data_IF_888941376271
#
_entry.id   IF_888941376271
#
_cell.length_a   1.000
_cell.length_b   1.000
_cell.length_c   1.000
_cell.angle_alpha   90.00
_cell.angle_beta   90.00
_cell.angle_gamma   90.00
#
_symmetry.space_group_name_H-M   'P 1'
#
loop_
_entity.id
_entity.type
_entity.pdbx_description
1 polymer ?
#
# COMPACT_ATOMS: atom_id res chain seq x y z
N UNK A 1 24.31 55.77 27.95
CA UNK A 1 25.15 54.85 26.75
C UNK A 1 25.14 53.47 27.90
N UNK A 2 26.03 52.64 27.38
CA UNK A 2 25.69 51.43 26.24
C UNK A 2 25.04 50.73 26.76
N UNK A 3 23.70 50.03 25.58
CA UNK A 3 23.20 48.57 25.98
C UNK A 3 24.61 47.63 25.55
N UNK A 4 25.07 46.57 26.39
CA UNK A 4 26.10 46.24 26.55
C UNK A 4 25.80 44.94 24.79
N UNK A 5 26.64 44.72 24.27
CA UNK A 5 26.76 43.91 22.86
C UNK A 5 26.69 42.66 22.90
N UNK A 6 26.68 41.78 23.99
CA UNK A 6 26.76 40.65 24.40
C UNK A 6 25.43 39.93 24.25
N UNK A 7 24.68 41.19 24.30
CA UNK A 7 23.07 40.20 24.51
C UNK A 7 21.94 39.81 23.07
N UNK A 8 22.57 40.38 21.95
CA UNK A 8 21.94 40.28 20.96
C UNK A 8 22.81 38.70 20.34
N UNK A 9 23.11 38.17 20.94
CA UNK A 9 23.92 36.86 19.83
C UNK A 9 22.88 35.46 20.67
N UNK A 10 22.08 35.41 21.14
CA UNK A 10 21.19 34.63 21.33
C UNK A 10 20.36 33.73 19.91
N UNK A 11 19.40 34.99 19.58
CA UNK A 11 18.39 34.84 18.60
C UNK A 11 18.80 34.50 17.75
N UNK A 12 19.51 35.01 16.79
CA UNK A 12 20.29 35.30 15.72
C UNK A 12 20.67 33.10 15.63
N UNK A 13 21.34 32.66 16.60
CA UNK A 13 21.64 31.41 16.86
C UNK A 13 20.50 30.31 16.55
N UNK A 14 19.36 30.54 17.25
CA UNK A 14 18.08 29.97 17.17
C UNK A 14 17.73 29.64 16.28
N UNK A 15 17.34 30.89 15.66
CA UNK A 15 17.19 31.00 14.18
C UNK A 15 17.82 30.86 13.04
N UNK A 16 18.72 30.80 13.05
CA UNK A 16 19.89 29.97 11.89
C UNK A 16 20.00 28.18 11.98
N UNK A 17 19.48 27.77 13.08
CA UNK A 17 19.56 26.18 13.96
C UNK A 17 17.97 25.69 13.35
N UNK A 18 17.19 26.43 13.24
CA UNK A 18 15.57 26.25 12.13
C UNK A 18 15.93 26.49 11.23
N UNK A 19 16.52 27.16 10.66
CA UNK A 19 16.68 27.57 9.35
C UNK A 19 17.30 26.45 8.63
N UNK A 20 18.80 25.65 9.18
CA UNK A 20 19.38 24.60 8.92
C UNK A 20 18.48 23.45 8.91
N UNK A 21 17.71 23.25 9.66
CA UNK A 21 16.67 22.34 9.83
C UNK A 21 16.05 22.13 8.78
N UNK A 22 14.85 23.13 8.46
CA UNK A 22 14.30 23.22 7.66
C UNK A 22 14.87 22.90 6.51
N UNK A 23 15.93 23.88 5.60
CA UNK A 23 16.93 23.32 4.51
C UNK A 23 16.75 21.77 4.82
N UNK A 24 17.57 20.73 5.82
CA UNK A 24 17.66 20.05 5.48
C UNK A 24 16.36 19.47 5.58
N UNK A 25 15.43 18.97 5.86
CA UNK A 25 14.37 18.82 6.09
C UNK A 25 13.45 18.73 4.46
N UNK A 26 13.82 19.99 3.13
CA UNK A 26 13.46 20.34 2.60
C UNK A 26 14.44 19.60 1.61
N UNK A 27 15.76 19.05 1.57
CA UNK A 27 16.84 18.08 0.99
C UNK A 27 16.20 16.80 1.04
N UNK A 28 16.06 16.38 2.12
CA UNK A 28 15.33 15.15 2.65
C UNK A 28 14.29 14.54 1.51
N UNK A 29 13.21 15.32 1.68
CA UNK A 29 12.01 15.56 1.15
C UNK A 29 12.57 15.29 -0.53
N UNK A 30 12.95 16.70 -1.22
CA UNK A 30 13.51 16.08 -2.63
C UNK A 30 14.55 15.24 -2.63
N UNK A 31 15.46 14.76 -2.39
CA UNK A 31 16.09 13.57 -2.64
C UNK A 31 15.31 12.12 -1.83
N UNK A 32 13.99 12.42 -1.35
CA UNK A 32 13.33 10.89 -1.59
C UNK A 32 12.44 11.10 -2.96
N UNK A 33 11.87 12.15 -3.32
CA UNK A 33 11.14 12.04 -4.15
C UNK A 33 11.85 11.87 -5.91
N UNK A 34 13.13 12.11 -5.64
CA UNK A 34 14.44 11.70 -6.97
C UNK A 34 14.65 10.23 -6.63
N UNK A 35 14.60 9.79 -5.69
CA UNK A 35 14.85 8.39 -5.50
C UNK A 35 13.87 7.74 -6.21
N UNK A 36 12.39 7.68 -5.88
CA UNK A 36 11.33 7.44 -6.16
C UNK A 36 11.50 7.64 -7.58
N UNK A 37 11.49 8.97 -8.17
CA UNK A 37 10.98 8.78 -9.66
C UNK A 37 12.41 8.24 -10.26
N UNK A 38 13.53 8.11 -10.22
CA UNK A 38 14.72 6.88 -10.68
C UNK A 38 14.10 5.95 -10.35
N UNK A 39 13.77 5.15 -9.37
CA UNK A 39 13.41 3.88 -8.89
C UNK A 39 12.45 3.27 -10.40
N UNK A 40 11.10 3.98 -9.97
CA UNK A 40 9.89 3.85 -11.19
C UNK A 40 10.76 3.82 -12.34
N UNK A 41 11.46 4.65 -12.94
CA UNK A 41 11.89 5.07 -14.21
C UNK A 41 13.05 3.97 -14.93
N UNK A 42 14.27 3.38 -13.44
CA UNK A 42 14.93 2.31 -13.96
C UNK A 42 14.05 0.81 -13.70
N UNK A 43 12.99 0.70 -13.20
CA UNK A 43 11.76 -0.69 -12.87
C UNK A 43 11.29 -0.43 -14.51
N UNK A 44 11.02 0.38 -14.58
CA UNK A 44 9.84 0.72 -15.92
C UNK A 44 11.05 0.12 -17.20
N UNK A 45 12.14 0.43 -17.57
CA UNK A 45 13.36 -0.17 -18.20
C UNK A 45 13.98 -1.20 -18.00
N UNK A 46 14.32 -1.46 -16.90
CA UNK A 46 14.93 -2.92 -16.74
C UNK A 46 14.34 -4.08 -16.19
N UNK A 47 12.65 -4.04 -15.50
CA UNK A 47 12.11 -4.47 -14.83
C UNK A 47 13.00 -4.54 -13.20
N UNK A 48 11.22 -4.89 -12.27
CA UNK A 48 11.94 -4.82 -10.72
C UNK A 48 13.03 -5.50 -10.33
N UNK A 49 12.73 -6.77 -10.75
CA UNK A 49 13.90 -7.80 -10.52
C UNK A 49 15.36 -8.05 -10.59
N UNK A 50 15.67 -6.80 -11.75
CA UNK A 50 16.99 -6.69 -12.17
C UNK A 50 17.86 -5.21 -11.72
N UNK A 51 16.91 -4.64 -11.22
CA UNK A 51 17.47 -3.14 -10.33
C UNK A 51 17.83 -3.29 -8.78
N UNK A 52 19.16 -3.15 -8.26
CA UNK A 52 19.30 -3.04 -6.96
C UNK A 52 19.33 -1.60 -6.37
N UNK A 53 19.45 -1.66 -5.27
CA UNK A 53 19.79 -0.04 -4.52
C UNK A 53 20.98 0.95 -5.16
N UNK A 54 21.87 0.08 -4.97
CA UNK A 54 23.38 0.35 -5.58
C UNK A 54 23.09 1.47 -7.26
N UNK A 55 22.25 0.37 -8.25
CA UNK A 55 21.90 1.26 -9.59
C UNK A 55 21.24 2.34 -9.30
N UNK A 56 20.17 2.18 -7.92
CA UNK A 56 19.22 3.35 -8.06
C UNK A 56 20.23 4.34 -7.16
N UNK A 57 21.01 4.11 -6.42
CA UNK A 57 21.10 5.66 -5.94
C UNK A 57 22.50 5.95 -6.80
N UNK A 58 23.16 5.43 -7.49
CA UNK A 58 24.22 6.23 -8.90
C UNK A 58 23.59 6.48 -9.79
N UNK A 59 22.24 5.97 -9.83
CA UNK A 59 21.30 6.71 -11.17
C UNK A 59 21.04 7.79 -10.37
N UNK A 60 20.41 8.45 -9.35
CA UNK A 60 19.92 9.23 -8.62
C UNK A 60 20.78 10.47 -8.31
N UNK A 61 22.08 9.66 -8.22
CA UNK A 61 23.46 10.64 -8.04
C UNK A 61 23.22 10.99 -6.06
N UNK A 62 22.82 9.95 -5.59
CA UNK A 62 22.58 9.84 -4.14
C UNK A 62 23.69 9.43 -3.52
N UNK A 63 24.07 9.37 -2.44
CA UNK A 63 25.03 8.46 -1.54
C UNK A 63 24.48 7.50 -1.12
N UNK A 64 24.77 6.67 -0.97
CA UNK A 64 24.23 5.13 -0.77
C UNK A 64 23.45 5.20 0.87
N UNK A 65 24.47 6.23 1.72
CA UNK A 65 23.64 6.03 3.27
C UNK A 65 22.63 7.00 3.04
N UNK A 66 22.41 7.82 1.87
CA UNK A 66 21.36 8.81 1.52
C UNK A 66 19.72 7.88 1.52
N UNK A 67 20.41 6.90 0.95
CA UNK A 67 18.93 6.12 -0.02
C UNK A 67 18.72 5.36 0.78
N UNK A 68 19.57 4.67 1.86
CA UNK A 68 19.33 3.68 2.87
C UNK A 68 18.85 4.25 4.44
N UNK A 69 19.23 6.18 4.29
CA UNK A 69 17.99 6.42 5.58
C UNK A 69 16.28 6.57 5.42
N UNK A 70 16.59 6.68 3.99
CA UNK A 70 15.02 6.86 3.51
C UNK A 70 13.95 5.32 3.11
N UNK A 71 15.25 4.57 2.79
CA UNK A 71 14.66 3.07 2.48
C UNK A 71 15.95 2.36 3.09
N UNK A 72 15.22 0.96 3.91
CA UNK A 72 15.61 0.26 4.57
C UNK A 72 16.04 -0.69 3.56
N UNK A 73 14.95 -1.47 2.61
CA UNK A 73 15.49 -1.97 1.47
C UNK A 73 14.63 -1.66 0.43
N UNK A 74 14.68 -3.02 -0.65
CA UNK A 74 13.93 -2.75 -1.93
C UNK A 74 12.62 -2.75 -2.09
N UNK A 75 12.25 -3.50 -0.97
CA UNK A 75 10.79 -3.50 -0.27
C UNK A 75 10.03 -2.38 0.19
N UNK A 76 10.74 -1.83 0.79
CA UNK A 76 10.26 -0.24 1.67
C UNK A 76 9.92 0.75 0.68
N UNK A 77 11.44 0.66 -0.76
CA UNK A 77 11.21 1.89 -1.45
C UNK A 77 9.60 1.30 -2.36
N UNK A 78 9.57 -0.54 -2.92
CA UNK A 78 8.58 -0.30 -3.91
C UNK A 78 7.03 -0.14 -2.79
N UNK A 79 6.98 -0.25 -2.02
CA UNK A 79 5.94 0.05 -0.68
C UNK A 79 5.60 1.68 -1.10
N UNK A 80 6.78 2.41 -1.07
CA UNK A 80 6.53 4.00 -1.31
C UNK A 80 6.33 4.21 -2.03
N UNK A 81 6.51 3.72 -3.88
CA UNK A 81 6.15 3.61 -4.97
C UNK A 81 4.79 3.68 -4.81
N UNK A 82 3.98 2.61 -3.86
CA UNK A 82 2.77 2.07 -3.95
C UNK A 82 1.93 3.13 -3.12
N UNK A 83 2.20 4.16 -2.40
CA UNK A 83 1.36 4.68 -1.72
C UNK A 83 0.78 5.50 -2.44
N UNK A 84 0.90 6.10 -3.30
CA UNK A 84 -0.01 7.04 -4.12
C UNK A 84 -1.02 6.44 -5.02
N UNK A 85 -0.61 5.52 -5.24
CA UNK A 85 -2.02 4.70 -6.07
C UNK A 85 -2.90 4.02 -5.24
N UNK A 86 -2.40 3.42 -3.84
CA UNK A 86 -2.73 2.93 -2.87
C UNK A 86 -3.46 3.82 -2.56
N UNK A 87 -3.40 4.89 -2.37
CA UNK A 87 -4.22 6.44 -1.76
C UNK A 87 -5.33 6.50 -3.01
N UNK A 88 -5.03 6.22 -3.82
CA UNK A 88 -6.18 6.89 -4.88
C UNK A 88 -7.21 5.82 -5.34
N UNK A 89 -6.49 4.63 -5.03
CA UNK A 89 -7.49 3.19 -5.14
C UNK A 89 -8.56 3.24 -3.82
N UNK A 90 -8.11 3.54 -2.97
CA UNK A 90 -8.79 3.30 -1.36
C UNK A 90 -9.37 4.97 -1.45
N UNK A 91 -9.33 5.92 -1.98
CA UNK A 91 -10.42 6.87 -2.19
C UNK A 91 -11.43 6.85 -3.51
N UNK A 92 -11.00 5.94 -4.24
CA UNK A 92 -12.25 5.91 -4.96
C UNK A 92 -13.06 4.83 -4.91
N UNK A 93 -12.34 3.77 -4.17
CA UNK A 93 -12.82 2.28 -3.93
C UNK A 93 -13.81 3.00 -2.52
N UNK A 94 -13.69 3.60 -1.71
CA UNK A 94 -14.63 4.28 -0.64
C UNK A 94 -15.76 5.22 -1.30
N UNK A 95 -15.27 6.13 -2.44
CA UNK A 95 -16.25 6.81 -3.31
C UNK A 95 -17.21 5.82 -3.87
N UNK A 96 -17.19 4.71 -4.60
CA UNK A 96 -17.72 3.47 -4.91
C UNK A 96 -18.22 2.76 -3.96
N UNK A 97 -18.00 3.07 -2.93
CA UNK A 97 -18.75 2.00 -1.78
C UNK A 97 -19.74 3.03 -1.08
N UNK A 98 -19.75 4.02 -1.27
CA UNK A 98 -20.29 5.43 -0.34
C UNK A 98 -22.12 5.75 -1.64
N UNK A 99 -21.93 5.88 -2.63
CA UNK A 99 -22.03 6.01 -4.09
C UNK A 99 -23.49 4.73 -4.11
N UNK A 100 -22.77 3.35 -3.65
CA UNK A 100 -23.75 1.87 -4.13
C UNK A 100 -24.20 1.69 -2.46
N UNK A 101 -24.29 2.84 -1.29
CA UNK A 101 -24.94 2.44 0.48
C UNK A 101 -26.14 1.88 0.26
N UNK A 102 -27.29 1.87 -1.06
CA UNK A 102 -28.20 0.99 -1.07
C UNK A 102 -28.42 0.05 -1.72
N UNK A 103 -26.99 -0.47 -2.38
CA UNK A 103 -27.19 -2.20 -2.53
C UNK A 103 -27.14 -2.85 -1.91
N UNK A 104 -27.17 -4.55 -2.17
CA UNK A 104 -26.65 -5.41 -0.91
C UNK A 104 -25.41 -5.35 -0.21
N UNK A 105 -25.27 -5.83 0.58
CA UNK A 105 -23.76 -5.87 0.87
C UNK A 105 -23.12 -6.40 0.53
N UNK A 106 -23.55 -7.68 -0.28
CA UNK A 106 -22.63 -8.95 -0.91
C UNK A 106 -22.56 -8.21 -1.99
N UNK A 107 -23.11 -7.35 -2.76
CA UNK A 107 -23.00 -6.88 -3.67
C UNK A 107 -21.96 -6.07 -3.92
N UNK A 108 -21.60 -4.91 -2.93
CA UNK A 108 -20.98 -4.17 -2.58
C UNK A 108 -19.87 -4.85 -2.53
N UNK A 109 -19.40 -5.70 -1.79
CA UNK A 109 -18.48 -6.96 -1.69
C UNK A 109 -18.08 -7.48 -2.99
N UNK A 110 -18.81 -7.60 -3.85
CA UNK A 110 -18.28 -8.30 -5.05
C UNK A 110 -17.50 -6.79 -5.71
N UNK A 111 -18.30 -5.89 -5.50
CA UNK A 111 -17.70 -4.77 -6.40
C UNK A 111 -15.68 -4.60 -6.01
N UNK A 112 -16.39 -4.21 -4.43
CA UNK A 112 -14.90 -4.03 -3.77
C UNK A 112 -13.86 -5.24 -3.81
N UNK A 113 -14.04 -6.58 -4.41
CA UNK A 113 -12.71 -7.69 -4.64
C UNK A 113 -12.74 -7.10 -5.96
N UNK A 114 -13.51 -6.96 -7.19
CA UNK A 114 -13.44 -6.88 -8.28
C UNK A 114 -12.34 -5.56 -8.89
N UNK A 115 -12.73 -4.39 -8.09
CA UNK A 115 -11.60 -3.83 -8.08
C UNK A 115 -10.37 -4.01 -7.40
N UNK A 116 -10.23 -4.66 -6.74
CA UNK A 116 -9.00 -4.87 -5.77
C UNK A 116 -8.36 -5.86 -7.06
N UNK A 117 -8.71 -6.83 -7.60
CA UNK A 117 -8.32 -7.86 -8.68
C UNK A 117 -7.32 -6.88 -9.21
N UNK A 118 -8.24 -6.01 -10.11
CA UNK A 118 -7.93 -5.22 -11.32
C UNK A 118 -6.49 -3.87 -10.43
N UNK A 119 -6.70 -3.53 -8.98
CA UNK A 119 -5.62 -2.73 -8.56
C UNK A 119 -4.19 -3.95 -8.69
N UNK A 120 -4.60 -5.38 -7.81
CA UNK A 120 -3.53 -6.20 -7.50
C UNK A 120 -2.70 -6.61 -9.03
N UNK A 121 -3.80 -6.44 -10.26
CA UNK A 121 -2.72 -6.93 -11.48
C UNK A 121 -2.11 -5.64 -12.08
N UNK A 122 -1.89 -4.66 -11.77
CA UNK A 122 -1.15 -3.40 -12.00
C UNK A 122 -0.13 -3.42 -10.94
N UNK A 123 -0.40 -3.72 -10.07
CA UNK A 123 0.91 -3.27 -8.50
C UNK A 123 1.38 -4.98 -8.36
N UNK A 124 1.40 -6.09 -8.60
CA UNK A 124 1.86 -7.14 -8.13
C UNK A 124 3.25 -7.39 -8.34
N UNK A 125 4.00 -7.10 -9.51
CA UNK A 125 5.45 -6.56 -9.38
C UNK A 125 6.06 -6.03 -8.42
N UNK A 126 5.50 -4.88 -7.75
CA UNK A 126 6.08 -4.11 -6.68
C UNK A 126 5.73 -4.78 -5.23
N UNK A 127 4.16 -5.90 -5.45
CA UNK A 127 4.21 -5.90 -4.26
C UNK A 127 4.77 -7.03 -3.82
N UNK A 128 5.08 -8.26 -4.82
CA UNK A 128 5.76 -8.87 -4.79
C UNK A 128 7.10 -8.92 -4.07
N UNK A 129 7.74 -7.65 -4.79
CA UNK A 129 9.41 -7.24 -4.28
C UNK A 129 8.91 -6.95 -2.51
N UNK A 130 7.71 -6.10 -2.10
CA UNK A 130 7.80 -5.83 -0.80
C UNK A 130 7.84 -7.18 -0.46
N UNK A 131 6.95 -8.11 -0.24
CA UNK A 131 6.97 -9.38 0.48
C UNK A 131 8.47 -10.36 0.89
N UNK A 132 8.98 -10.29 -0.91
CA UNK A 132 10.43 -10.82 -0.57
C UNK A 132 11.33 -10.56 0.21
N UNK A 133 10.58 -9.20 0.78
CA UNK A 133 11.77 -8.45 1.84
C UNK A 133 11.19 -8.51 2.83
N UNK A 134 10.04 -9.22 3.09
CA UNK A 134 9.52 -9.05 4.28
C UNK A 134 8.86 -7.90 5.05
N UNK A 135 8.77 -6.88 4.39
CA UNK A 135 8.17 -5.51 4.06
C UNK A 135 6.87 -5.94 4.55
N UNK A 136 5.95 -6.37 3.78
CA UNK A 136 4.95 -6.67 4.59
C UNK A 136 4.11 -7.31 5.52
N UNK A 137 5.19 -7.97 6.30
CA UNK A 137 5.05 -8.88 7.68
C UNK A 137 5.58 -8.17 8.74
N UNK A 138 6.50 -7.13 8.85
CA UNK A 138 7.02 -6.44 9.66
C UNK A 138 5.69 -5.48 10.03
N UNK A 139 5.85 -5.83 11.80
CA UNK A 139 5.61 -5.40 12.94
C UNK A 139 5.64 -4.15 12.74
N UNK A 140 4.53 -2.93 12.88
CA UNK A 140 5.12 -2.06 13.27
C UNK A 140 6.42 -1.56 13.97
N UNK A 141 7.48 -1.15 13.53
CA UNK A 141 8.67 -1.02 14.06
C UNK A 141 7.89 0.34 15.18
N UNK A 142 7.49 0.61 16.39
CA UNK A 142 7.34 1.52 16.98
C UNK A 142 7.99 2.92 16.83
N UNK A 143 7.92 3.97 16.01
CA UNK A 143 8.48 5.01 15.46
C UNK A 143 8.70 4.92 14.21
N UNK A 144 8.49 4.48 13.28
CA UNK A 144 8.51 4.75 11.97
C UNK A 144 6.29 3.85 11.76
N UNK A 145 6.20 5.65 11.34
CA UNK A 145 4.63 5.47 10.86
C UNK A 145 4.96 4.77 9.66
N UNK A 146 4.66 4.23 9.36
CA UNK A 146 4.57 3.01 8.07
C UNK A 146 3.52 3.70 7.36
N UNK A 147 3.40 4.22 6.25
CA UNK A 147 2.51 5.06 5.61
C UNK A 147 1.33 3.85 4.77
N UNK A 148 1.97 2.96 4.56
CA UNK A 148 1.97 1.73 3.95
C UNK A 148 0.50 0.67 4.83
N UNK A 149 -0.48 0.98 5.31
CA UNK A 149 -0.95 0.36 6.09
C UNK A 149 -2.37 -0.61 5.39
N UNK A 150 -1.84 -0.98 4.18
CA UNK A 150 -3.01 -1.14 3.32
C UNK A 150 -3.79 -2.74 3.56
N UNK A 151 -2.96 -4.04 4.11
CA UNK A 151 -3.88 -4.83 4.37
C UNK A 151 -5.06 -4.49 5.65
N UNK A 152 -4.47 -3.95 6.81
CA UNK A 152 -5.46 -3.42 7.62
C UNK A 152 -6.79 -3.18 7.05
N UNK A 153 -6.27 -1.99 6.20
CA UNK A 153 -7.86 -1.63 5.54
C UNK A 153 -8.61 -2.31 4.57
N UNK A 154 -7.94 -3.09 3.84
CA UNK A 154 -8.49 -4.03 3.46
C UNK A 154 -9.42 -5.20 4.11
N UNK A 155 -8.83 -5.89 5.57
CA UNK A 155 -8.95 -6.85 6.05
C UNK A 155 -10.35 -5.82 6.70
N UNK A 156 -10.40 -4.79 7.38
CA UNK A 156 -11.43 -3.53 7.87
C UNK A 156 -12.57 -3.71 6.85
N UNK A 157 -12.15 -3.30 5.60
CA UNK A 157 -13.54 -3.08 4.46
C UNK A 157 -14.24 -4.64 4.57
N UNK A 158 -13.56 -5.51 3.96
CA UNK A 158 -14.29 -6.49 3.94
C UNK A 158 -14.96 -7.34 5.44
N UNK A 159 -14.50 -6.97 6.51
CA UNK A 159 -15.31 -7.83 7.57
C UNK A 159 -16.55 -6.86 7.66
N UNK A 160 -16.46 -5.05 7.40
CA UNK A 160 -17.29 -4.89 7.61
C UNK A 160 -18.53 -4.90 6.57
N UNK A 161 -18.29 -5.18 5.42
CA UNK A 161 -18.89 -5.42 4.14
C UNK A 161 -20.34 -7.14 4.75
N UNK A 162 -19.12 -7.66 5.30
CA UNK A 162 -19.70 -9.08 5.51
C UNK A 162 -20.55 -9.23 6.99
N UNK A 163 -19.90 -8.28 7.59
CA UNK A 163 -21.31 -7.69 8.80
C UNK A 163 -22.33 -7.32 8.34
N UNK A 164 -22.05 -6.48 7.89
CA UNK A 164 -23.09 -5.78 7.15
C UNK A 164 -24.37 -6.79 6.29
N UNK A 165 -23.46 -7.49 5.31
CA UNK A 165 -24.61 -8.93 4.56
C UNK A 165 -25.06 -9.50 6.20
N UNK A 166 -24.38 -9.64 7.18
CA UNK A 166 -25.37 -10.31 8.18
C UNK A 166 -26.28 -10.02 8.79
N UNK A 167 -26.17 -8.44 9.16
CA UNK A 167 -27.09 -7.70 9.95
C UNK A 167 -28.45 -7.25 9.13
N UNK A 168 -28.43 -7.30 7.77
CA UNK A 168 -29.42 -7.22 6.49
C UNK A 168 -30.03 -8.81 6.07
N UNK A 169 -29.43 -9.90 6.68
CA UNK A 169 -30.18 -11.14 6.44
C UNK A 169 -29.78 -11.14 4.83
N UNK A 170 -28.34 -11.15 4.58
CA UNK A 170 -28.18 -11.11 3.34
C UNK A 170 -27.31 -12.79 3.31
N UNK A 171 -26.69 -12.60 4.78
CA UNK A 171 -25.87 -14.18 4.76
C UNK A 171 -26.23 -14.31 6.27
N UNK A 172 -25.64 -15.77 6.88
CA UNK A 172 -26.46 -15.93 8.06
C UNK A 172 -25.28 -16.90 8.48
N UNK A 173 -24.67 -16.81 10.00
CA UNK A 173 -23.52 -17.79 10.67
C UNK A 173 -22.86 -17.68 9.76
N UNK A 174 -21.71 -16.47 9.52
CA UNK A 174 -20.49 -16.41 8.98
C UNK A 174 -19.49 -15.92 10.19
N UNK A 175 -18.31 -17.12 10.06
CA UNK A 175 -17.33 -16.97 10.62
C UNK A 175 -16.19 -15.35 10.04
N UNK A 176 -16.61 -14.57 9.96
CA UNK A 176 -16.59 -13.18 9.63
C UNK A 176 -14.74 -13.56 9.41
N UNK A 177 -14.14 -13.55 10.96
CA UNK A 177 -12.83 -13.38 11.45
C UNK A 177 -11.87 -14.59 10.12
N UNK A 178 -12.28 -15.70 9.98
CA UNK A 178 -11.45 -16.96 8.81
C UNK A 178 -12.06 -16.30 7.57
N UNK A 179 -13.45 -15.85 7.29
CA UNK A 179 -13.72 -15.56 5.41
C UNK A 179 -13.41 -14.23 5.10
N UNK A 180 -12.72 -13.43 6.52
CA UNK A 180 -12.00 -12.32 5.90
C UNK A 180 -10.39 -12.75 5.30
N UNK A 181 -9.78 -13.35 5.95
CA UNK A 181 -8.71 -14.36 5.50
C UNK A 181 -8.51 -15.09 4.12
N UNK A 182 -9.58 -15.94 3.95
CA UNK A 182 -9.73 -16.85 3.23
C UNK A 182 -10.36 -16.18 1.96
N UNK A 183 -11.09 -15.13 1.88
CA UNK A 183 -11.71 -13.69 0.71
C UNK A 183 -9.92 -13.28 0.31
N UNK A 184 -9.01 -12.54 1.11
CA UNK A 184 -8.22 -11.87 0.93
C UNK A 184 -7.06 -12.96 0.35
N UNK A 185 -6.61 -14.16 0.98
CA UNK A 185 -5.43 -15.35 0.51
C UNK A 185 -5.79 -15.09 -1.01
N UNK A 186 -6.26 -15.43 -1.82
CA UNK A 186 -6.35 -15.69 -3.43
C UNK A 186 -5.74 -14.35 -4.19
N UNK A 187 -5.50 -13.11 -3.09
CA UNK A 187 -5.26 -12.38 -4.03
C UNK A 187 -3.63 -11.95 -3.39
N UNK A 188 -3.15 -12.08 -2.83
CA UNK A 188 -1.62 -12.43 -2.21
C UNK A 188 -0.94 -12.60 -3.74
N UNK A 189 0.23 -11.32 -3.38
CA UNK A 189 0.91 -11.13 -4.79
C UNK A 189 1.22 -12.07 -5.82
N UNK A 190 2.06 -13.03 -4.86
CA UNK A 190 2.78 -14.67 -5.31
C UNK A 190 1.43 -15.38 -5.62
N UNK A 191 0.27 -15.94 -5.50
CA UNK A 191 -0.10 -16.55 -5.87
C UNK A 191 -1.02 -16.23 -7.27
N UNK A 192 -1.56 -14.62 -7.06
CA UNK A 192 -2.25 -13.74 -7.81
C UNK A 192 -0.93 -13.93 -9.67
N UNK A 193 -0.01 -13.62 -9.14
CA UNK A 193 1.24 -14.39 -10.64
C UNK A 193 1.81 -15.19 -10.86
N UNK A 194 1.57 -16.11 -9.93
CA UNK A 194 1.51 -17.43 -10.25
C UNK A 194 0.44 -18.45 -11.03
N UNK A 195 -1.18 -17.49 -10.80
CA UNK A 195 -2.13 -17.84 -11.39
C UNK A 195 -2.12 -17.06 -13.30
N UNK A 196 -1.91 -15.87 -13.32
CA UNK A 196 -1.32 -15.42 -14.10
C UNK A 196 -0.10 -15.36 -15.11
N UNK A 197 1.06 -15.62 -14.42
CA UNK A 197 2.25 -15.91 -15.39
C UNK A 197 2.47 -17.54 -15.54
N UNK A 198 1.74 -18.24 -14.78
CA UNK A 198 2.36 -19.91 -14.74
C UNK A 198 1.01 -20.46 -15.41
N UNK A 199 0.00 -20.23 -14.44
CA UNK A 199 -1.68 -20.88 -15.19
C UNK A 199 -2.34 -20.08 -16.44
N UNK A 200 -2.03 -19.27 -16.53
CA UNK A 200 -2.53 -18.71 -17.89
C UNK A 200 -3.75 -18.05 -17.80
N UNK A 201 -4.08 -18.01 -16.04
CA UNK A 201 -5.61 -17.33 -15.85
C UNK A 201 -5.50 -15.89 -16.27
N UNK A 202 -6.98 -15.79 -17.47
CA UNK A 202 -7.09 -14.11 -17.27
C UNK A 202 -7.75 -13.51 -16.06
N UNK A 203 -7.99 -12.25 -15.87
CA UNK A 203 -8.28 -11.31 -14.81
C UNK A 203 -9.81 -12.08 -14.63
N UNK A 204 -10.29 -11.49 -16.03
CA UNK A 204 -12.36 -12.48 -15.62
C UNK A 204 -12.10 -14.00 -14.91
N UNK A 205 -11.45 -14.19 -15.47
CA UNK A 205 -11.67 -15.52 -14.91
C UNK A 205 -11.08 -15.86 -13.13
N UNK A 206 -9.81 -14.92 -13.01
CA UNK A 206 -9.53 -14.99 -11.46
C UNK A 206 -10.86 -14.15 -10.50
N UNK A 207 -11.30 -13.17 -10.82
CA UNK A 207 -12.59 -11.89 -10.63
C UNK A 207 -13.84 -13.55 -10.33
N UNK A 208 -14.06 -13.91 -11.41
CA UNK A 208 -15.12 -14.55 -11.09
C UNK A 208 -14.81 -16.32 -10.03
N UNK A 209 -13.62 -16.64 -10.46
CA UNK A 209 -13.96 -17.89 -9.29
C UNK A 209 -13.21 -17.20 -7.78
N UNK A 210 -12.98 -15.86 -7.27
CA UNK A 210 -13.18 -14.94 -6.00
C UNK A 210 -14.45 -14.83 -6.24
N UNK A 211 -15.41 -14.50 -6.95
CA UNK A 211 -16.73 -14.11 -6.87
C UNK A 211 -17.36 -15.34 -6.07
N UNK A 212 -17.25 -16.23 -7.35
CA UNK A 212 -18.10 -17.47 -6.40
C UNK A 212 -17.84 -18.25 -5.08
N UNK A 213 -16.53 -17.96 -4.65
CA UNK A 213 -15.97 -18.37 -3.49
C UNK A 213 -16.76 -17.47 -2.46
N UNK A 214 -16.55 -16.14 -2.76
CA UNK A 214 -17.34 -15.27 -1.90
C UNK A 214 -18.74 -15.47 -2.17
N UNK A 215 -19.50 -15.81 -3.06
CA UNK A 215 -21.46 -15.35 -3.15
C UNK A 215 -21.73 -17.25 -2.83
N UNK A 216 -20.84 -18.36 -3.24
CA UNK A 216 -20.92 -19.39 -2.82
C UNK A 216 -21.03 -20.14 -1.42
N UNK A 217 -20.19 -19.01 -1.00
CA UNK A 217 -19.59 -19.31 0.48
C UNK A 217 -20.29 -18.81 1.29
N UNK A 218 -20.94 -17.39 1.25
CA UNK A 218 -21.73 -16.82 2.20
C UNK A 218 -22.74 -16.76 1.87
N UNK A 219 -23.74 -16.81 0.91
CA UNK A 219 -25.06 -16.76 0.51
C UNK A 219 -25.91 -18.45 1.64
N UNK A 220 -27.15 -17.41 2.23
CA UNK A 220 -27.91 -18.46 2.65
C UNK A 220 -28.16 -19.23 2.22
N UNK A 221 -27.55 -20.78 2.71
CA UNK A 221 -28.43 -22.29 1.95
C UNK A 221 -29.96 -22.00 2.71
N UNK A 222 -30.87 -21.74 1.31
CA UNK A 222 -32.08 -22.17 1.35
C UNK A 222 -32.19 -23.09 2.46
N UNK A 223 -33.11 -22.97 3.42
CA UNK A 223 -34.37 -23.56 4.63
C UNK A 223 -35.32 -24.34 3.73
#
# INVERSE_FOLDING_TARGET
MGFNQADIIPLMAADNASHLKRARRADAIANRELILATAQRLFAERGIAHVCMAVIAESARVGKGTLYRGFANKGELCLALLDEDMRLFQNQTLQMLRERHDQPALSRLDAFLNSLVYFVERQAPLLREAQLHGTLQSEATPGHDSPHRWLPWLRTTVGLLLQQAEQNGEADNLDIPYLVDAILAPLSADLFLYQRETCGFDLERISQGLRQLVLDGCRKRGS
#
